data_IF_371167245824
#
_entry.id   IF_371167245824
#
_cell.length_a   1.000
_cell.length_b   1.000
_cell.length_c   1.000
_cell.angle_alpha   90.00
_cell.angle_beta   90.00
_cell.angle_gamma   90.00
#
_symmetry.space_group_name_H-M   'P 1'
#
loop_
_entity.id
_entity.type
_entity.pdbx_description
1 polymer ?
#
# COMPACT_ATOMS: atom_id res chain seq x y z
N UNK A 1 57.04 -2.85 -30.55
CA UNK A 1 57.36 -3.19 -28.97
C UNK A 1 56.19 -2.71 -27.96
N UNK A 2 55.43 -3.16 -27.57
CA UNK A 2 55.13 -5.03 -27.40
C UNK A 2 55.14 -4.88 -25.53
N UNK A 3 54.06 -4.51 -24.82
CA UNK A 3 53.21 -5.25 -23.82
C UNK A 3 52.02 -5.58 -23.91
N UNK A 4 51.41 -6.86 -23.78
CA UNK A 4 50.38 -7.76 -23.52
C UNK A 4 50.26 -7.90 -21.74
N UNK A 5 49.16 -7.36 -21.00
CA UNK A 5 49.15 -7.89 -19.92
C UNK A 5 48.22 -8.74 -19.74
N UNK A 6 48.77 -9.16 -18.65
CA UNK A 6 47.95 -11.05 -18.94
C UNK A 6 46.94 -10.40 -17.83
N UNK A 7 45.86 -11.84 -18.16
CA UNK A 7 44.43 -12.36 -17.47
C UNK A 7 44.92 -12.71 -16.62
N UNK A 8 44.34 -12.60 -15.93
CA UNK A 8 44.15 -13.54 -13.97
C UNK A 8 42.98 -14.27 -13.90
N UNK A 9 43.09 -15.65 -14.44
CA UNK A 9 41.68 -16.21 -14.00
C UNK A 9 41.25 -16.21 -12.57
N UNK A 10 40.00 -15.65 -11.71
CA UNK A 10 39.80 -16.28 -10.73
C UNK A 10 39.11 -17.89 -10.22
N UNK A 11 39.94 -18.33 -9.30
CA UNK A 11 39.28 -19.84 -9.11
C UNK A 11 38.26 -20.10 -8.71
N UNK A 12 37.45 -21.05 -9.33
CA UNK A 12 36.08 -21.37 -8.27
C UNK A 12 36.80 -22.38 -7.29
N UNK A 13 35.83 -21.87 -5.47
CA UNK A 13 35.68 -23.06 -4.68
C UNK A 13 34.60 -23.64 -4.24
N UNK A 14 34.42 -24.73 -3.88
CA UNK A 14 33.27 -25.45 -3.15
C UNK A 14 33.90 -26.07 -2.21
N UNK A 15 32.86 -25.67 -0.84
CA UNK A 15 32.11 -26.37 -0.12
C UNK A 15 31.28 -26.23 0.97
N UNK A 16 30.17 -27.15 0.87
CA UNK A 16 29.84 -28.17 2.17
C UNK A 16 28.47 -28.08 3.05
N UNK A 17 27.29 -28.40 2.80
CA UNK A 17 26.23 -28.46 3.31
C UNK A 17 26.57 -29.53 5.10
N UNK A 18 26.17 -29.33 6.02
CA UNK A 18 26.31 -29.70 7.30
C UNK A 18 24.74 -29.77 8.00
N UNK A 19 24.22 -30.88 7.63
CA UNK A 19 22.85 -31.46 8.20
C UNK A 19 22.90 -32.20 9.68
N UNK A 20 22.09 -31.32 10.87
CA UNK A 20 21.85 -32.12 12.03
C UNK A 20 20.31 -32.15 12.37
N UNK A 21 20.22 -33.40 12.52
CA UNK A 21 18.64 -33.97 13.29
C UNK A 21 19.26 -34.52 14.52
N UNK A 22 17.79 -34.08 15.44
CA UNK A 22 17.61 -34.56 16.68
C UNK A 22 16.09 -34.90 16.98
N UNK A 23 15.81 -35.90 17.75
CA UNK A 23 14.86 -37.00 17.61
C UNK A 23 13.81 -36.68 18.26
N UNK A 24 12.41 -37.43 18.25
CA UNK A 24 11.28 -37.31 18.98
C UNK A 24 11.10 -37.38 20.34
N UNK A 25 10.62 -36.87 21.43
CA UNK A 25 9.92 -37.61 22.68
C UNK A 25 8.54 -37.18 23.20
N UNK A 26 8.33 -38.29 23.98
CA UNK A 26 6.74 -39.52 24.00
C UNK A 26 5.61 -38.45 25.24
N UNK A 27 4.59 -38.38 25.21
CA UNK A 27 3.70 -38.17 26.00
C UNK A 27 3.19 -38.95 26.98
N UNK A 28 2.31 -38.07 28.89
CA UNK A 28 1.72 -39.11 28.52
C UNK A 28 0.14 -37.80 29.22
N UNK A 29 -0.87 -38.39 29.24
CA UNK A 29 -2.37 -38.44 30.04
C UNK A 29 -2.61 -37.28 30.70
N UNK A 30 -4.17 -37.38 30.23
CA UNK A 30 -4.67 -36.07 30.95
C UNK A 30 -5.47 -36.08 32.12
N UNK A 31 -6.00 -34.86 32.66
CA UNK A 31 -7.66 -34.76 33.18
C UNK A 31 -7.72 -33.22 33.43
N UNK A 32 -9.18 -33.00 33.09
CA UNK A 32 -10.33 -32.03 33.22
C UNK A 32 -10.25 -31.15 33.92
N UNK A 33 -10.33 -29.23 33.63
CA UNK A 33 -11.75 -29.15 32.80
C UNK A 33 -12.25 -28.48 33.62
N UNK A 34 -12.46 -27.05 33.24
CA UNK A 34 -13.84 -26.49 33.75
C UNK A 34 -14.84 -25.16 32.40
N UNK A 35 -15.86 -24.89 32.47
CA UNK A 35 -16.27 -24.88 31.36
C UNK A 35 -16.18 -23.43 31.15
N UNK A 36 -16.16 -21.92 30.38
CA UNK A 36 -16.64 -21.21 29.35
C UNK A 36 -17.79 -20.99 29.35
N UNK A 37 -18.25 -19.66 29.60
CA UNK A 37 -20.10 -18.94 29.72
C UNK A 37 -20.01 -18.49 28.31
N UNK A 38 -20.92 -18.69 27.70
CA UNK A 38 -21.66 -18.12 26.87
C UNK A 38 -21.92 -17.04 26.60
N UNK A 39 -21.86 -16.14 25.43
CA UNK A 39 -22.39 -14.80 25.30
C UNK A 39 -22.73 -14.65 23.82
N UNK A 40 -24.09 -14.53 23.93
CA UNK A 40 -25.29 -15.00 22.63
C UNK A 40 -24.79 -13.87 21.80
N UNK A 41 -25.69 -13.95 20.71
CA UNK A 41 -25.30 -13.10 19.01
C UNK A 41 -26.70 -12.25 19.36
N UNK A 42 -25.91 -10.81 18.91
CA UNK A 42 -27.00 -9.98 18.60
C UNK A 42 -27.10 -9.65 16.72
N UNK A 43 -28.17 -10.52 16.61
CA UNK A 43 -28.05 -10.49 14.81
C UNK A 43 -28.37 -8.93 14.30
N UNK A 44 -28.04 -8.02 13.45
CA UNK A 44 -28.08 -6.96 12.95
C UNK A 44 -28.73 -7.27 11.75
N UNK A 45 -30.26 -7.42 11.56
CA UNK A 45 -30.75 -7.36 10.05
C UNK A 45 -30.28 -5.56 9.49
N UNK A 46 -30.20 -5.78 8.04
CA UNK A 46 -30.23 -4.65 7.29
C UNK A 46 -30.85 -5.31 6.09
N UNK A 47 -32.13 -4.85 5.98
CA UNK A 47 -32.56 -4.46 4.92
C UNK A 47 -32.28 -4.09 3.43
N UNK A 48 -32.78 -5.11 2.55
CA UNK A 48 -33.08 -4.40 0.95
C UNK A 48 -33.22 -3.35 1.03
N UNK A 49 -32.30 -2.56 0.09
CA UNK A 49 -33.19 -1.56 -1.34
C UNK A 49 -32.35 -1.00 -1.96
N UNK A 50 -32.51 -1.95 -3.09
CA UNK A 50 -32.31 -0.59 -4.32
C UNK A 50 -32.02 -1.74 -5.53
N UNK A 51 -33.40 -2.23 -5.90
CA UNK A 51 -33.69 -2.24 -7.48
C UNK A 51 -34.28 -1.02 -7.98
N UNK A 52 -34.37 -1.22 -9.36
CA UNK A 52 -34.72 -0.26 -10.13
C UNK A 52 -33.51 1.12 -10.62
N UNK A 53 -32.81 0.56 -11.28
CA UNK A 53 -32.35 1.69 -13.00
C UNK A 53 -32.02 1.28 -13.85
N UNK A 54 -32.60 -0.11 -14.74
CA UNK A 54 -32.37 0.03 -15.94
C UNK A 54 -33.46 -0.08 -16.82
N UNK A 55 -33.22 1.13 -17.23
CA UNK A 55 -34.14 1.49 -18.54
C UNK A 55 -34.03 2.83 -19.31
N UNK A 56 -32.58 3.23 -19.38
CA UNK A 56 -32.59 4.30 -20.43
C UNK A 56 -31.62 4.44 -21.64
N UNK A 57 -32.32 3.68 -22.44
CA UNK A 57 -32.53 3.48 -23.68
C UNK A 57 -32.82 5.08 -24.56
N UNK A 58 -32.10 5.97 -24.49
CA UNK A 58 -32.75 7.12 -24.98
C UNK A 58 -32.68 6.82 -26.63
N UNK A 59 -34.16 6.81 -27.44
CA UNK A 59 -34.62 6.69 -28.80
C UNK A 59 -33.70 7.85 -29.14
N UNK A 60 -32.76 7.53 -30.06
CA UNK A 60 -32.03 8.08 -31.16
C UNK A 60 -33.05 8.93 -32.07
N UNK A 61 -34.11 9.53 -32.12
CA UNK A 61 -35.08 9.88 -33.20
C UNK A 61 -34.14 11.21 -33.72
N UNK A 62 -33.23 10.74 -35.27
CA UNK A 62 -32.61 11.32 -36.28
C UNK A 62 -33.57 12.35 -36.67
N UNK A 63 -34.17 13.10 -36.35
CA UNK A 63 -34.71 14.84 -36.58
C UNK A 63 -33.93 15.65 -37.61
N UNK A 64 -33.77 14.75 -38.53
CA UNK A 64 -33.13 15.45 -39.83
C UNK A 64 -33.58 16.57 -39.80
N UNK A 65 -33.50 17.46 -39.52
CA UNK A 65 -34.08 19.56 -39.45
C UNK A 65 -32.98 19.31 -40.29
N UNK A 66 -33.46 19.92 -41.92
CA UNK A 66 -32.59 20.60 -43.33
C UNK A 66 -32.44 22.29 -42.39
N UNK A 67 -31.44 22.39 -41.57
CA UNK A 67 -31.00 23.88 -40.93
C UNK A 67 -30.39 24.43 -42.36
N UNK A 68 -30.88 25.01 -43.00
CA UNK A 68 -29.76 25.60 -44.33
C UNK A 68 -29.22 26.43 -43.95
N UNK A 69 -27.78 26.76 -44.32
CA UNK A 69 -26.98 27.35 -42.88
C UNK A 69 -27.25 28.68 -43.88
N UNK A 70 -27.73 29.46 -43.10
CA UNK A 70 -27.37 30.96 -43.41
C UNK A 70 -25.95 31.65 -43.83
N UNK A 71 -25.15 31.45 -44.97
CA UNK A 71 -23.97 31.94 -45.64
C UNK A 71 -23.25 33.02 -44.86
N UNK A 72 -23.56 33.76 -43.71
CA UNK A 72 -23.40 35.35 -43.32
C UNK A 72 -22.76 35.04 -42.21
N UNK A 73 -21.84 34.20 -40.81
CA UNK A 73 -21.29 35.07 -40.08
C UNK A 73 -20.30 33.42 -39.72
N UNK A 74 -19.86 32.81 -40.70
CA UNK A 74 -18.93 31.64 -40.32
C UNK A 74 -17.48 32.49 -40.35
N UNK A 75 -17.32 33.37 -41.03
CA UNK A 75 -16.19 34.14 -40.67
C UNK A 75 -15.40 34.43 -39.07
N UNK A 76 -16.34 35.29 -38.92
CA UNK A 76 -15.97 35.35 -37.20
C UNK A 76 -15.59 34.32 -36.32
N UNK A 77 -16.50 33.24 -36.71
CA UNK A 77 -16.51 31.80 -35.80
C UNK A 77 -15.16 31.07 -36.03
N UNK A 78 -14.72 30.91 -37.02
CA UNK A 78 -13.22 30.50 -37.73
C UNK A 78 -12.37 31.08 -37.37
N UNK A 79 -12.56 32.83 -36.82
CA UNK A 79 -11.52 33.49 -36.04
C UNK A 79 -11.34 33.28 -34.80
N UNK A 80 -12.20 33.24 -34.28
CA UNK A 80 -12.30 33.11 -32.41
C UNK A 80 -12.33 31.41 -32.37
N UNK A 81 -12.13 30.05 -32.87
CA UNK A 81 -11.68 29.08 -33.17
C UNK A 81 -10.09 29.00 -33.63
N UNK A 82 -9.99 29.94 -33.98
CA UNK A 82 -8.27 29.84 -34.36
C UNK A 82 -7.52 30.63 -32.98
N UNK A 83 -8.28 31.50 -32.32
CA UNK A 83 -7.84 31.77 -31.06
C UNK A 83 -8.08 30.93 -29.78
N UNK A 84 -9.08 30.34 -29.57
CA UNK A 84 -9.19 29.89 -28.53
C UNK A 84 -7.97 28.23 -28.98
N UNK A 85 -7.81 27.70 -30.23
CA UNK A 85 -6.44 27.47 -30.07
C UNK A 85 -5.74 27.68 -29.92
N UNK A 86 -4.97 28.84 -30.17
CA UNK A 86 -4.23 29.68 -29.85
C UNK A 86 -3.49 29.36 -27.86
N UNK A 87 -4.77 29.65 -27.43
CA UNK A 87 -4.72 30.05 -26.03
C UNK A 87 -4.19 28.45 -25.45
N UNK A 88 -5.37 27.37 -25.75
CA UNK A 88 -4.94 26.57 -25.10
C UNK A 88 -3.56 25.79 -25.36
N UNK A 89 -3.05 25.96 -27.07
CA UNK A 89 -1.93 25.76 -27.06
C UNK A 89 -0.26 26.29 -25.98
N UNK A 90 -1.09 27.79 -25.77
CA UNK A 90 -0.19 28.05 -24.88
C UNK A 90 -0.45 27.96 -23.21
N UNK A 91 -1.17 27.41 -23.06
CA UNK A 91 -1.61 27.16 -21.80
C UNK A 91 -0.76 25.66 -21.73
N UNK A 92 -1.22 24.39 -22.70
CA UNK A 92 -0.38 23.20 -22.58
C UNK A 92 1.31 23.15 -22.45
N UNK A 93 1.86 24.08 -23.65
CA UNK A 93 3.13 24.90 -22.98
C UNK A 93 3.65 24.66 -21.80
N UNK A 94 3.01 26.05 -21.62
CA UNK A 94 3.11 26.16 -19.92
C UNK A 94 2.89 25.31 -19.00
N UNK A 95 2.31 24.64 -18.97
CA UNK A 95 1.86 23.29 -18.06
C UNK A 95 3.12 22.47 -18.57
N UNK A 96 3.43 22.20 -19.73
CA UNK A 96 5.00 21.59 -20.08
C UNK A 96 6.17 22.02 -19.51
N UNK A 97 6.38 23.08 -19.47
CA UNK A 97 7.30 23.77 -19.05
C UNK A 97 7.74 23.51 -17.23
N UNK A 98 6.35 24.21 -16.41
CA UNK A 98 5.99 23.44 -14.86
C UNK A 98 6.54 22.08 -14.64
N UNK A 99 5.92 21.36 -15.32
CA UNK A 99 6.11 19.92 -15.05
C UNK A 99 7.62 19.55 -14.81
N UNK A 100 8.26 19.96 -16.48
CA UNK A 100 9.98 19.96 -16.19
C UNK A 100 10.75 20.64 -15.11
N UNK A 101 10.69 21.76 -14.92
CA UNK A 101 10.70 22.43 -13.55
C UNK A 101 10.85 21.86 -12.31
N UNK A 102 9.58 21.41 -12.21
CA UNK A 102 9.67 20.10 -10.81
C UNK A 102 10.08 18.84 -10.80
N UNK A 103 10.24 18.11 -12.19
CA UNK A 103 11.13 16.92 -12.41
C UNK A 103 12.75 17.25 -11.86
N UNK A 104 13.32 18.80 -12.75
CA UNK A 104 14.48 19.34 -12.25
C UNK A 104 14.68 19.15 -10.73
N UNK A 105 13.77 19.44 -9.88
CA UNK A 105 14.00 19.36 -8.85
C UNK A 105 13.69 17.40 -7.72
N UNK A 106 13.42 16.59 -8.72
CA UNK A 106 13.25 15.62 -8.31
C UNK A 106 14.86 14.69 -7.53
N UNK A 107 15.33 14.79 -6.55
CA UNK A 107 16.14 14.20 -5.96
C UNK A 107 15.42 12.28 -5.85
N UNK A 108 16.49 11.51 -6.74
CA UNK A 108 16.68 10.08 -7.31
C UNK A 108 16.80 9.61 -5.36
N UNK A 109 15.70 8.96 -4.80
CA UNK A 109 15.92 7.87 -3.38
C UNK A 109 16.21 6.38 -4.44
N UNK A 110 17.35 5.88 -3.87
CA UNK A 110 18.03 5.16 -3.88
C UNK A 110 17.65 3.66 -2.96
N UNK A 111 17.24 2.67 -3.22
CA UNK A 111 16.30 1.69 -2.73
C UNK A 111 17.73 1.45 -1.61
N UNK A 112 17.72 1.14 -0.29
CA UNK A 112 18.37 1.01 0.75
C UNK A 112 18.53 -0.51 0.80
N UNK A 113 19.73 -0.82 0.91
CA UNK A 113 20.13 -2.17 1.11
C UNK A 113 19.38 -3.63 2.45
N UNK A 114 18.50 -4.18 2.44
CA UNK A 114 17.91 -5.22 3.17
C UNK A 114 16.10 -4.76 2.99
N UNK A 115 15.64 -5.97 3.97
CA UNK A 115 14.05 -5.65 3.70
C UNK A 115 13.76 -4.96 4.81
N UNK A 116 12.43 -4.24 4.30
CA UNK A 116 11.50 -3.41 5.06
C UNK A 116 10.93 -4.17 6.40
N UNK A 117 11.37 -3.75 7.68
CA UNK A 117 10.92 -4.26 8.69
C UNK A 117 10.92 -5.12 9.09
N UNK A 118 12.61 -5.55 8.52
CA UNK A 118 13.67 -6.59 9.26
C UNK A 118 14.46 -6.21 10.38
N UNK A 119 14.51 -7.04 11.72
CA UNK A 119 15.08 -5.86 12.85
C UNK A 119 16.85 -5.74 12.41
N UNK A 120 17.38 -7.35 11.97
CA UNK A 120 18.62 -7.39 12.03
C UNK A 120 19.17 -6.73 10.68
N UNK A 121 18.90 -6.41 9.87
CA UNK A 121 19.28 -6.31 8.29
C UNK A 121 18.52 -5.36 7.38
N UNK A 122 17.31 -5.19 8.20
CA UNK A 122 16.54 -4.53 7.86
C UNK A 122 16.23 -2.58 7.35
N UNK A 123 15.60 -2.24 7.39
CA UNK A 123 15.19 -0.74 7.11
C UNK A 123 13.58 -0.44 7.85
N UNK A 124 13.36 1.04 7.91
CA UNK A 124 12.27 1.33 8.47
C UNK A 124 11.78 2.28 6.39
N UNK A 125 10.73 1.82 6.32
CA UNK A 125 10.30 2.20 5.06
C UNK A 125 9.82 3.62 5.04
N UNK A 126 9.43 4.47 5.98
CA UNK A 126 8.75 5.68 5.90
C UNK A 126 10.14 6.68 6.21
N UNK A 127 11.21 6.48 7.12
CA UNK A 127 12.21 6.44 6.96
C UNK A 127 12.83 6.51 5.66
N UNK A 128 13.02 5.44 4.88
CA UNK A 128 13.92 5.09 3.42
C UNK A 128 13.00 6.44 2.69
N UNK A 129 11.89 6.29 2.57
CA UNK A 129 11.33 7.54 2.23
C UNK A 129 11.17 8.86 2.51
N UNK A 130 11.72 9.27 3.07
CA UNK A 130 12.03 10.45 3.63
C UNK A 130 10.60 11.29 4.59
N UNK A 131 10.12 10.48 4.59
CA UNK A 131 8.70 10.78 4.96
C UNK A 131 8.09 10.71 6.63
N UNK A 132 9.60 10.29 7.09
CA UNK A 132 9.33 10.09 8.82
C UNK A 132 9.19 11.40 9.88
N UNK A 133 10.05 12.28 9.10
CA UNK A 133 9.89 14.16 9.75
C UNK A 133 8.80 14.55 9.38
N UNK A 134 8.34 15.24 10.70
CA UNK A 134 6.60 16.09 10.86
C UNK A 134 5.21 15.23 10.80
N UNK A 135 4.90 15.86 11.19
CA UNK A 135 2.86 15.16 11.35
C UNK A 135 2.74 14.82 10.02
N UNK A 136 2.47 15.89 8.84
CA UNK A 136 2.21 15.95 7.60
C UNK A 136 2.78 14.96 6.55
N UNK A 137 3.80 14.44 6.55
CA UNK A 137 4.52 13.70 5.94
C UNK A 137 4.15 12.38 6.32
N UNK A 138 4.09 11.78 7.96
CA UNK A 138 3.84 11.29 8.62
C UNK A 138 1.83 10.59 7.73
N UNK A 139 1.44 11.51 7.73
CA UNK A 139 -0.24 11.40 7.29
C UNK A 139 -0.35 10.97 5.76
N UNK A 140 0.84 11.83 5.00
CA UNK A 140 0.62 11.82 3.73
C UNK A 140 1.32 9.94 3.38
N UNK A 141 2.36 9.99 4.07
CA UNK A 141 2.72 8.42 4.15
C UNK A 141 1.45 7.26 4.36
N UNK A 142 0.45 7.32 5.35
CA UNK A 142 -0.34 6.72 5.77
C UNK A 142 -1.64 6.66 4.80
N UNK A 143 -1.28 7.54 3.75
CA UNK A 143 -2.32 8.07 2.72
C UNK A 143 -2.12 7.37 1.81
N UNK A 144 -0.64 7.35 1.50
CA UNK A 144 -0.15 6.36 0.47
C UNK A 144 -0.96 4.87 0.86
N UNK A 145 0.00 4.51 1.74
CA UNK A 145 -0.44 2.94 2.06
C UNK A 145 -1.78 2.61 2.38
N UNK A 146 -2.88 3.20 2.40
CA UNK A 146 -3.91 3.36 2.64
C UNK A 146 -4.43 2.98 1.00
N UNK A 147 -4.25 4.35 0.05
CA UNK A 147 -4.37 3.38 -1.09
C UNK A 147 -3.67 2.56 -1.76
N UNK A 148 -2.55 2.06 -1.18
CA UNK A 148 -1.89 0.81 -1.93
C UNK A 148 -2.38 -0.35 -2.02
N UNK A 149 -2.88 -0.74 -0.02
CA UNK A 149 -3.83 -1.31 0.42
C UNK A 149 -5.44 -1.10 -0.77
N UNK A 150 -6.11 -0.48 -0.90
CA UNK A 150 -7.47 -0.49 -2.05
C UNK A 150 -7.20 -0.91 -3.28
N UNK A 151 -6.17 -0.22 -3.53
CA UNK A 151 -5.63 -0.60 -5.02
C UNK A 151 -5.36 -1.81 -5.18
N UNK A 152 -4.36 -2.48 -4.36
CA UNK A 152 -4.14 -4.09 -4.36
C UNK A 152 -5.73 -5.17 -4.49
N UNK A 153 -6.52 -4.86 -3.38
CA UNK A 153 -7.79 -5.36 -3.60
C UNK A 153 -8.60 -4.49 -4.81
N UNK A 154 -8.34 -3.68 -5.35
CA UNK A 154 -8.88 -3.17 -6.37
C UNK A 154 -8.83 -3.83 -7.88
N UNK A 155 -7.48 -4.23 -7.30
CA UNK A 155 -6.34 -5.08 -8.74
C UNK A 155 -6.80 -6.25 -8.78
N UNK A 156 -7.36 -7.11 -7.86
CA UNK A 156 -7.91 -8.38 -7.36
C UNK A 156 -6.03 -9.40 -7.44
N UNK A 157 -5.57 -8.83 -6.55
CA UNK A 157 -4.49 -9.53 -6.30
C UNK A 157 -4.51 -10.48 -5.35
N UNK A 158 -4.15 -11.71 -5.53
CA UNK A 158 -3.94 -12.71 -4.45
C UNK A 158 -3.45 -12.72 -3.58
N UNK A 159 -4.12 -12.84 -2.24
CA UNK A 159 -3.27 -12.48 -1.09
C UNK A 159 -2.89 -13.84 -0.46
N UNK A 160 -3.03 -15.15 -1.03
CA UNK A 160 -2.45 -16.42 -0.99
C UNK A 160 -0.65 -16.22 -1.09
N UNK A 161 -0.76 -15.82 -2.79
CA UNK A 161 0.29 -16.02 -3.44
C UNK A 161 1.60 -14.94 -2.59
N UNK A 162 3.02 -15.69 -2.61
CA UNK A 162 3.93 -14.36 -2.19
C UNK A 162 4.22 -13.80 -3.62
N UNK A 163 4.58 -12.35 -2.92
CA UNK A 163 4.94 -11.19 -4.08
C UNK A 163 5.34 -11.44 -5.49
N UNK A 164 6.13 -12.56 -5.63
CA UNK A 164 6.93 -12.68 -6.90
C UNK A 164 6.32 -13.76 -7.97
N UNK A 165 5.34 -14.38 -7.28
CA UNK A 165 3.77 -15.37 -7.99
C UNK A 165 2.87 -14.39 -8.45
N UNK A 166 2.54 -12.94 -7.80
CA UNK A 166 1.78 -12.10 -8.18
C UNK A 166 2.05 -12.17 -10.24
N UNK A 167 0.65 -11.50 -10.02
CA UNK A 167 0.31 -11.56 -12.11
C UNK A 167 1.79 -9.95 -11.96
N UNK A 168 2.02 -9.47 -12.86
CA UNK A 168 2.63 -8.92 -13.26
C UNK A 168 2.02 -7.19 -13.57
N UNK A 169 0.60 -8.02 -14.80
CA UNK A 169 0.02 -6.80 -15.27
C UNK A 169 -1.13 -6.35 -14.21
N UNK A 170 -1.43 -7.38 -13.01
CA UNK A 170 -2.18 -6.45 -11.58
C UNK A 170 -1.32 -6.19 -10.90
N UNK A 171 0.43 -6.15 -10.66
CA UNK A 171 1.30 -5.20 -9.98
C UNK A 171 1.05 -4.00 -10.65
N UNK A 172 1.45 -4.04 -12.01
CA UNK A 172 1.55 -2.95 -13.01
C UNK A 172 0.09 -1.89 -12.79
N UNK A 173 -1.15 -2.54 -12.29
CA UNK A 173 -2.15 -1.65 -12.06
C UNK A 173 -2.15 -1.09 -10.97
N UNK A 174 -1.61 -1.76 -9.94
CA UNK A 174 -1.97 -1.13 -8.45
C UNK A 174 -0.75 0.09 -8.79
N UNK A 175 0.57 0.29 -9.42
CA UNK A 175 1.97 0.81 -9.46
C UNK A 175 1.12 2.47 -10.26
N UNK A 176 0.44 2.05 -11.17
CA UNK A 176 -0.54 3.36 -12.23
C UNK A 176 -1.58 4.24 -11.37
N UNK A 177 -1.87 2.73 -11.06
CA UNK A 177 -3.17 4.03 -9.67
C UNK A 177 -2.56 5.24 -8.37
N UNK A 178 -1.72 4.15 -7.77
CA UNK A 178 -0.67 5.14 -6.63
C UNK A 178 0.22 5.49 -7.10
N UNK A 179 0.40 6.10 -8.41
CA UNK A 179 1.45 7.48 -8.96
C UNK A 179 0.58 8.25 -9.54
N UNK A 180 -0.76 8.06 -10.05
CA UNK A 180 -1.76 8.77 -10.57
C UNK A 180 -2.09 9.87 -9.52
N UNK A 181 -2.79 8.81 -8.40
CA UNK A 181 -2.78 9.79 -6.97
C UNK A 181 -1.84 10.27 -6.27
N UNK A 182 -0.78 10.08 -6.02
CA UNK A 182 0.34 10.92 -5.30
C UNK A 182 1.96 10.79 -6.15
N UNK A 183 1.93 12.31 -6.76
CA UNK A 183 2.90 12.43 -7.44
C UNK A 183 4.48 12.52 -7.10
N UNK A 184 4.05 12.31 -5.75
CA UNK A 184 5.30 12.20 -4.77
C UNK A 184 5.82 10.91 -5.52
N UNK A 185 5.03 9.72 -5.48
CA UNK A 185 5.77 8.45 -5.92
C UNK A 185 6.29 8.53 -7.27
N UNK A 186 6.81 9.63 -8.38
CA UNK A 186 7.34 9.53 -9.49
C UNK A 186 8.29 8.06 -9.59
N UNK A 187 8.79 7.73 -10.85
CA UNK A 187 10.04 6.71 -11.11
C UNK A 187 10.94 7.00 -11.10
N UNK A 188 11.04 8.42 -11.28
CA UNK A 188 12.64 9.08 -11.41
C UNK A 188 12.88 9.17 -9.38
N UNK A 189 11.97 9.70 -8.76
CA UNK A 189 12.08 9.81 -7.58
C UNK A 189 12.42 8.16 -6.68
N UNK A 190 11.54 7.47 -7.27
CA UNK A 190 11.84 5.53 -6.36
C UNK A 190 12.26 5.12 -8.02
N UNK A 191 13.43 4.65 -7.97
CA UNK A 191 13.79 3.56 -9.49
C UNK A 191 12.94 2.23 -9.41
N UNK A 192 12.65 2.29 -10.22
CA UNK A 192 11.66 0.83 -10.14
C UNK A 192 10.82 0.26 -9.48
N UNK A 193 10.10 1.60 -8.64
CA UNK A 193 8.69 1.76 -8.14
C UNK A 193 9.10 1.05 -6.75
N UNK A 194 10.22 1.16 -6.25
CA UNK A 194 10.51 0.32 -5.33
C UNK A 194 9.80 0.33 -3.78
N UNK A 195 9.42 1.91 -3.35
CA UNK A 195 8.76 2.09 -2.71
C UNK A 195 7.21 1.41 -2.56
N UNK A 196 6.43 1.39 -3.49
CA UNK A 196 5.32 1.26 -3.68
C UNK A 196 5.84 -0.42 -3.55
N UNK A 197 6.51 -1.13 -4.60
CA UNK A 197 6.53 -2.40 -4.43
C UNK A 197 6.97 -3.49 -2.94
N UNK A 198 7.51 -2.50 -1.81
CA UNK A 198 7.66 -2.46 -0.67
C UNK A 198 6.24 -2.45 0.27
N UNK A 199 5.49 -1.69 0.16
CA UNK A 199 4.46 -1.84 0.58
C UNK A 199 3.24 -2.67 0.57
N UNK A 200 3.16 -3.41 -0.82
CA UNK A 200 2.37 -4.49 -1.45
C UNK A 200 2.95 -5.63 -0.49
N UNK A 201 4.32 -5.50 -0.81
CA UNK A 201 5.24 -7.00 -0.14
C UNK A 201 4.50 -6.96 1.29
N UNK A 202 4.86 -5.73 2.26
CA UNK A 202 4.17 -5.64 3.99
C UNK A 202 2.32 -6.06 3.63
N UNK A 203 2.03 -5.59 2.83
CA UNK A 203 0.94 -5.69 3.12
C UNK A 203 -0.24 -7.50 2.83
N UNK A 204 0.75 -7.80 1.60
CA UNK A 204 0.82 -9.25 0.88
C UNK A 204 1.15 -10.41 2.61
N UNK A 205 1.96 -9.85 2.92
CA UNK A 205 2.91 -10.70 4.14
C UNK A 205 1.95 -10.80 5.46
N UNK A 206 1.05 -9.21 5.95
CA UNK A 206 -0.07 -9.35 6.96
C UNK A 206 -1.07 -10.08 6.58
N UNK A 207 -1.75 -9.79 5.07
CA UNK A 207 -2.85 -10.58 4.84
C UNK A 207 -2.60 -12.11 5.07
N UNK A 208 -1.51 -12.75 5.06
CA UNK A 208 -0.80 -14.18 5.07
C UNK A 208 -1.20 -15.12 5.98
N UNK A 209 -0.42 -13.22 7.35
CA UNK A 209 0.20 -13.52 8.47
C UNK A 209 -1.74 -13.88 9.57
N UNK A 210 -2.47 -12.76 8.88
CA UNK A 210 -3.72 -13.06 9.21
C UNK A 210 -4.75 -14.23 8.72
N UNK A 211 -4.33 -14.84 7.38
CA UNK A 211 -5.27 -15.84 6.98
C UNK A 211 -4.58 -17.44 7.78
N UNK A 212 -3.12 -17.28 7.82
CA UNK A 212 -3.15 -18.61 9.15
C UNK A 212 -3.45 -18.45 10.41
N UNK A 213 -3.90 -17.12 10.91
CA UNK A 213 -3.76 -17.16 12.44
C UNK A 213 -5.51 -17.51 12.24
N UNK A 214 -6.30 -17.28 11.06
CA UNK A 214 -7.20 -18.20 11.38
C UNK A 214 -8.08 -19.21 11.16
N UNK A 215 -7.13 -19.74 10.57
CA UNK A 215 -7.02 -21.23 9.98
C UNK A 215 -6.43 -22.55 10.85
N UNK A 216 -5.88 -21.66 11.85
CA UNK A 216 -5.62 -22.60 13.14
C UNK A 216 -6.29 -22.70 13.71
N UNK A 217 -7.41 -23.85 13.98
CA UNK A 217 -8.53 -23.74 14.82
C UNK A 217 -8.69 -23.81 15.85
N UNK A 218 -9.25 -23.01 16.72
CA UNK A 218 -9.16 -22.94 18.39
C UNK A 218 -9.00 -23.89 18.92
N UNK A 219 -9.16 -25.18 18.01
CA UNK A 219 -9.16 -26.18 19.07
C UNK A 219 -8.05 -27.08 19.71
N UNK A 220 -6.96 -25.82 20.04
CA UNK A 220 -6.06 -26.51 20.89
C UNK A 220 -6.35 -25.64 22.00
N UNK A 221 -7.12 -25.40 22.88
CA UNK A 221 -7.24 -25.70 24.19
C UNK A 221 -6.11 -26.88 24.93
N UNK A 222 -5.03 -27.18 24.35
CA UNK A 222 -4.03 -28.23 24.93
C UNK A 222 -3.01 -27.36 25.80
N UNK A 223 -2.86 -26.94 26.73
CA UNK A 223 -1.88 -25.98 27.57
C UNK A 223 -0.62 -27.10 27.64
N UNK A 224 -0.19 -26.21 26.22
CA UNK A 224 1.41 -26.38 26.31
C UNK A 224 1.79 -24.97 26.67
N UNK A 225 1.95 -25.19 28.32
CA UNK A 225 3.31 -24.50 28.40
C UNK A 225 4.42 -24.72 28.20
N UNK A 226 5.13 -24.86 27.32
CA UNK A 226 6.08 -24.86 26.69
C UNK A 226 6.94 -23.50 26.39
N UNK A 227 7.13 -22.52 27.40
CA UNK A 227 8.23 -21.59 27.44
C UNK A 227 9.15 -22.08 26.63
N UNK A 228 9.53 -21.11 25.59
CA UNK A 228 10.75 -20.94 24.71
C UNK A 228 10.16 -19.83 23.47
N UNK A 229 10.33 -18.42 23.97
CA UNK A 229 11.78 -17.84 24.18
C UNK A 229 12.50 -18.20 23.22
N UNK A 230 11.31 -17.30 22.14
CA UNK A 230 12.41 -16.73 21.17
C UNK A 230 10.82 -15.60 20.13
N UNK A 231 9.78 -15.62 20.98
CA UNK A 231 9.16 -14.54 20.12
C UNK A 231 9.27 -13.25 21.02
N UNK A 232 10.14 -12.26 19.87
CA UNK A 232 10.90 -11.06 20.20
C UNK A 232 9.38 -9.95 19.31
N UNK A 233 8.93 -9.83 20.52
CA UNK A 233 7.82 -8.92 20.63
C UNK A 233 8.18 -7.82 19.87
N UNK A 234 7.78 -7.55 18.63
CA UNK A 234 7.83 -6.48 18.09
C UNK A 234 6.10 -5.84 18.12
N UNK A 235 5.79 -5.39 19.33
CA UNK A 235 4.84 -4.51 19.42
C UNK A 235 5.44 -3.04 19.59
N UNK A 236 5.24 -2.99 18.01
CA UNK A 236 5.43 -1.57 17.48
C UNK A 236 3.72 -1.13 17.45
N UNK A 237 2.92 -1.36 17.86
CA UNK A 237 1.82 -0.86 18.37
C UNK A 237 2.26 0.70 18.67
N UNK A 238 2.69 1.11 18.25
CA UNK A 238 2.61 2.93 18.10
C UNK A 238 1.31 3.63 18.14
N UNK A 239 -0.06 2.88 18.67
CA UNK A 239 -1.18 4.01 19.23
C UNK A 239 -0.71 4.33 20.64
N UNK A 240 0.02 5.42 21.11
CA UNK A 240 0.41 6.10 21.87
C UNK A 240 0.14 7.09 21.77
N UNK A 241 -0.79 8.13 22.32
CA UNK A 241 -1.49 9.67 21.97
C UNK A 241 -2.51 10.11 22.31
N UNK A 242 -3.54 9.56 23.27
CA UNK A 242 -4.78 10.29 23.65
C UNK A 242 -4.77 9.50 24.77
N UNK A 243 -4.30 9.56 25.98
CA UNK A 243 -5.04 8.81 27.05
C UNK A 243 -4.45 9.43 28.07
N UNK A 244 -3.46 10.76 27.76
CA UNK A 244 -3.30 12.07 28.73
C UNK A 244 -4.32 13.11 29.25
N UNK A 245 -4.89 13.49 28.17
CA UNK A 245 -6.29 14.75 28.46
C UNK A 245 -6.86 14.54 29.02
N UNK A 246 -7.73 13.39 29.59
CA UNK A 246 -9.24 12.74 30.49
C UNK A 246 -8.40 12.68 31.58
N UNK A 247 -7.37 12.83 32.58
CA UNK A 247 -6.82 12.82 33.44
C UNK A 247 -6.73 13.90 33.95
N UNK A 248 -6.45 15.16 33.43
CA UNK A 248 -6.24 16.27 34.01
C UNK A 248 -7.17 17.06 34.05
N UNK A 249 -8.41 16.71 33.80
CA UNK A 249 -9.55 17.25 33.77
C UNK A 249 -10.69 16.96 35.22
N UNK A 250 -10.08 16.24 35.73
CA UNK A 250 -10.81 15.52 37.27
C UNK A 250 -10.27 16.00 38.35
N UNK A 251 -8.78 16.56 38.16
CA UNK A 251 -8.69 17.46 39.51
C UNK A 251 -8.32 18.99 39.56
N UNK A 252 -9.01 19.41 38.80
CA UNK A 252 -8.92 20.84 38.37
C UNK A 252 -10.95 21.37 38.96
N UNK A 253 -11.54 20.31 39.43
CA UNK A 253 -12.61 20.79 40.15
C UNK A 253 -13.13 20.40 41.58
N UNK A 254 -11.83 20.37 42.57
CA UNK A 254 -12.05 19.72 43.65
C UNK A 254 -10.75 20.97 44.58
N UNK A 255 -10.56 21.81 43.89
CA UNK A 255 -9.62 22.86 44.78
C UNK A 255 -10.29 23.96 45.01
N UNK A 256 -11.69 24.35 44.60
CA UNK A 256 -12.33 25.90 44.72
C UNK A 256 -13.51 25.55 45.64
N UNK A 257 -13.20 24.74 46.73
CA UNK A 257 -14.53 24.62 47.32
C UNK A 257 -13.71 24.54 49.18
N UNK A 258 -12.58 25.30 49.25
CA UNK A 258 -12.61 25.49 50.92
C UNK A 258 -11.54 27.11 50.86
#
# INVERSE_FOLDING_TARGET
MGKTKKSAANAVTPSTPKSAQTAPSANPVAKRGRPRKDKENVATMSASADEVMAAGRLSTTKTTVPSTPAAGDDADVLEENARLRKTIALMQAQINVDNNKVRDKIQVIQRPKGEAGDRKNGFILIAAMQLDKGKENRKMYNDILSLTRRSAVRANLDFQLTYRQQDAESLGKVFRWVRKEFPYLTRERFPADWAIAKMVKLYLRGQRRTANKKRKPADKDSESESSSDDEEEDEDEGESGDESARKRRRVAAEAEED
#
